data_IF_520395420350
#
_entry.id   IF_520395420350
#
_cell.length_a   1.000
_cell.length_b   1.000
_cell.length_c   1.000
_cell.angle_alpha   90.00
_cell.angle_beta   90.00
_cell.angle_gamma   90.00
#
_symmetry.space_group_name_H-M   'P 1'
#
loop_
_entity.id
_entity.type
_entity.pdbx_description
1 polymer ?
#
# COMPACT_ATOMS: atom_id res chain seq x y z
N UNK A 1 -14.23 -11.07 3.98
CA UNK A 1 -13.53 -12.48 4.49
C UNK A 1 -11.63 -12.36 3.67
N UNK A 2 -11.24 -12.40 5.22
CA UNK A 2 -9.74 -12.78 4.74
C UNK A 2 -9.25 -13.31 4.52
N UNK A 3 -8.17 -13.94 3.16
CA UNK A 3 -7.53 -14.43 2.43
C UNK A 3 -6.68 -15.70 3.42
N UNK A 4 -6.81 -16.74 3.19
CA UNK A 4 -6.08 -17.93 3.56
C UNK A 4 -4.73 -18.10 2.56
N UNK A 5 -4.68 -18.17 1.76
CA UNK A 5 -3.40 -17.98 0.30
C UNK A 5 -2.36 -16.62 0.91
N UNK A 6 -1.29 -17.14 0.17
CA UNK A 6 0.06 -15.81 -0.31
C UNK A 6 -0.70 -14.65 -0.45
N UNK A 7 -1.59 -14.67 -1.29
CA UNK A 7 -1.98 -13.86 -2.64
C UNK A 7 -2.65 -14.10 -3.46
N UNK A 8 -3.85 -13.37 -3.97
CA UNK A 8 -4.54 -13.58 -5.04
C UNK A 8 -4.87 -12.55 -6.24
N UNK A 9 -4.88 -12.39 -7.53
CA UNK A 9 -5.60 -11.76 -8.73
C UNK A 9 -6.74 -11.13 -8.29
N UNK A 10 -7.15 -10.43 -8.35
CA UNK A 10 -8.79 -9.78 -7.97
C UNK A 10 -9.59 -9.62 -8.94
N UNK A 11 -8.79 -8.24 -9.88
CA UNK A 11 -9.14 -7.62 -11.13
C UNK A 11 -8.37 -7.16 -12.38
N UNK A 12 -8.63 -7.38 -13.16
CA UNK A 12 -7.85 -6.50 -14.51
C UNK A 12 -8.10 -4.67 -14.04
N UNK A 13 -6.82 -3.61 -13.83
CA UNK A 13 -7.26 -2.27 -13.89
C UNK A 13 -7.00 -1.75 -15.02
N UNK A 14 -8.41 -0.75 -15.81
CA UNK A 14 -8.42 -0.02 -16.49
C UNK A 14 -6.74 0.66 -16.75
N UNK A 15 -5.99 0.46 -17.88
CA UNK A 15 -4.87 1.22 -18.40
C UNK A 15 -4.77 3.00 -18.21
N UNK A 16 -5.83 3.39 -18.41
CA UNK A 16 -6.10 5.38 -18.02
C UNK A 16 -6.12 5.45 -16.70
N UNK A 17 -6.44 4.34 -15.44
CA UNK A 17 -6.20 4.67 -14.31
C UNK A 17 -4.78 4.84 -13.48
N UNK A 18 -3.70 4.20 -14.34
CA UNK A 18 -2.70 3.54 -14.15
C UNK A 18 -1.74 4.70 -14.74
N UNK A 19 -1.72 5.05 -15.41
CA UNK A 19 -0.68 6.74 -16.63
C UNK A 19 -0.76 7.41 -15.75
N UNK A 20 -1.51 8.32 -15.42
CA UNK A 20 -1.45 9.59 -14.37
C UNK A 20 -0.44 9.39 -13.07
N UNK A 21 -0.72 8.24 -12.56
CA UNK A 21 -0.07 7.91 -11.18
C UNK A 21 1.54 7.46 -11.30
N UNK A 22 1.58 6.89 -12.48
CA UNK A 22 2.74 6.62 -13.23
C UNK A 22 4.12 7.78 -13.66
N UNK A 23 3.29 8.93 -14.14
CA UNK A 23 3.45 10.28 -14.30
C UNK A 23 4.00 11.05 -13.27
N UNK A 24 3.12 10.84 -12.54
CA UNK A 24 3.33 11.80 -11.08
C UNK A 24 4.54 10.81 -10.18
N UNK A 25 4.50 9.86 -10.27
CA UNK A 25 6.00 9.17 -9.35
C UNK A 25 7.06 9.44 -10.26
N UNK A 26 7.13 9.77 -11.20
CA UNK A 26 8.24 10.13 -11.59
C UNK A 26 8.56 11.32 -11.31
N UNK A 27 8.09 12.25 -10.83
CA UNK A 27 8.47 13.45 -10.98
C UNK A 27 8.51 13.76 -9.41
N UNK A 28 8.08 12.61 -8.52
CA UNK A 28 8.08 13.24 -7.14
C UNK A 28 9.20 12.79 -6.62
N UNK A 29 9.85 13.91 -5.70
CA UNK A 29 10.91 13.81 -4.93
C UNK A 29 10.53 12.58 -3.57
N UNK A 30 11.13 11.89 -3.85
CA UNK A 30 10.94 10.47 -3.26
C UNK A 30 12.17 11.24 -1.95
N UNK A 31 11.24 10.98 -1.03
CA UNK A 31 12.25 11.08 0.56
C UNK A 31 12.36 9.58 1.25
N UNK A 32 13.63 9.75 1.97
CA UNK A 32 13.61 8.14 2.31
C UNK A 32 13.38 7.84 3.72
N UNK A 33 11.90 7.07 3.18
CA UNK A 33 11.26 6.62 4.26
C UNK A 33 11.97 6.70 5.77
N UNK A 34 11.26 7.63 6.65
CA UNK A 34 11.79 7.23 8.44
C UNK A 34 11.09 6.03 8.53
N UNK A 35 11.52 4.91 8.51
CA UNK A 35 11.02 3.61 8.62
C UNK A 35 12.26 2.79 9.85
N UNK A 36 12.05 3.83 11.31
CA UNK A 36 12.62 3.31 12.43
C UNK A 36 11.52 2.95 13.16
N UNK A 37 10.69 1.93 12.52
CA UNK A 37 10.08 0.97 12.83
C UNK A 37 10.44 -1.01 12.56
N UNK A 38 11.78 -0.47 11.98
CA UNK A 38 11.91 -1.91 11.77
C UNK A 38 13.28 -2.05 12.42
N UNK A 39 13.74 -3.10 13.30
CA UNK A 39 15.35 -3.20 13.54
C UNK A 39 16.81 -3.28 12.82
N UNK A 40 15.69 -2.89 11.57
CA UNK A 40 17.18 -2.43 10.48
C UNK A 40 16.51 -0.90 9.71
N UNK A 41 16.82 0.00 9.50
CA UNK A 41 16.41 0.66 8.72
C UNK A 41 16.49 0.23 7.17
N UNK A 42 15.26 0.23 6.45
CA UNK A 42 15.36 -0.17 5.50
C UNK A 42 16.21 0.92 4.51
N UNK A 43 17.54 0.80 4.59
CA UNK A 43 18.50 1.93 3.89
C UNK A 43 17.75 2.51 2.30
N UNK A 44 17.01 1.67 1.80
CA UNK A 44 16.90 1.98 0.52
C UNK A 44 15.42 1.98 0.10
N UNK A 45 14.54 1.86 0.66
CA UNK A 45 12.79 2.24 0.62
C UNK A 45 12.27 3.34 0.62
N UNK A 46 11.72 3.72 -0.47
CA UNK A 46 11.25 5.39 -0.61
C UNK A 46 9.47 4.96 -0.76
N UNK A 47 9.16 5.74 0.40
CA UNK A 47 7.49 5.94 0.77
C UNK A 47 7.02 7.23 0.89
N UNK A 48 5.79 7.47 0.18
CA UNK A 48 5.05 8.38 0.37
C UNK A 48 4.03 8.00 1.12
N UNK A 49 3.46 8.12 2.34
CA UNK A 49 2.09 7.53 3.04
C UNK A 49 1.46 8.71 2.66
N UNK A 50 -0.04 7.79 2.35
CA UNK A 50 -1.46 8.95 2.52
C UNK A 50 -2.43 8.39 3.62
N UNK A 51 -2.10 8.85 4.97
CA UNK A 51 -2.80 8.92 5.79
C UNK A 51 -4.87 8.83 5.10
N UNK A 52 -5.58 8.09 5.29
CA UNK A 52 -7.26 8.44 5.28
C UNK A 52 -8.00 8.56 6.70
N UNK A 53 -8.55 9.23 6.84
CA UNK A 53 -9.09 10.58 5.64
C UNK A 53 -8.53 11.72 5.40
N UNK A 54 -8.11 12.18 4.21
CA UNK A 54 -7.20 13.09 3.50
C UNK A 54 -7.46 14.22 4.22
N UNK A 55 -8.70 14.58 4.54
CA UNK A 55 -9.48 16.14 4.41
C UNK A 55 -8.21 16.68 6.07
N UNK A 56 -7.91 16.08 6.91
CA UNK A 56 -7.44 16.54 7.62
C UNK A 56 -5.65 16.74 7.83
N UNK A 57 -4.69 16.30 6.27
CA UNK A 57 -3.44 16.25 6.50
C UNK A 57 -3.44 17.02 5.39
N UNK A 58 -3.70 17.01 4.09
CA UNK A 58 -3.47 17.83 2.91
C UNK A 58 -3.07 19.17 2.87
N UNK A 59 -3.10 19.68 4.09
CA UNK A 59 -2.39 21.40 4.14
C UNK A 59 -1.20 20.91 4.71
N UNK A 60 -0.22 19.93 4.79
CA UNK A 60 1.22 19.37 4.95
C UNK A 60 1.88 18.62 4.02
N UNK A 61 0.91 18.38 2.64
CA UNK A 61 1.48 17.50 2.01
C UNK A 61 2.26 18.43 1.10
N UNK A 62 3.45 18.25 0.45
CA UNK A 62 4.25 19.11 -1.07
C UNK A 62 3.57 18.95 -1.92
N UNK A 63 3.54 19.74 -2.54
CA UNK A 63 2.46 19.68 -4.01
C UNK A 63 2.63 18.52 -4.87
N UNK A 64 3.96 17.96 -5.00
CA UNK A 64 4.38 16.56 -5.63
C UNK A 64 3.32 14.89 -5.02
N UNK A 65 3.13 15.13 -3.44
CA UNK A 65 2.29 14.40 -2.73
C UNK A 65 1.54 14.76 -2.89
N UNK A 66 0.30 15.96 -3.33
CA UNK A 66 -0.67 16.45 -4.07
C UNK A 66 -1.18 15.90 -4.99
N UNK A 67 -0.47 16.17 -5.87
CA UNK A 67 -0.36 15.86 -7.24
C UNK A 67 -0.51 14.45 -7.49
N UNK A 68 0.23 13.64 -7.01
CA UNK A 68 0.18 11.85 -6.72
C UNK A 68 -1.14 11.38 -6.25
N UNK A 69 -1.69 12.25 -4.55
CA UNK A 69 -2.78 11.83 -4.52
C UNK A 69 -3.90 12.36 -5.45
N UNK A 70 -4.08 13.20 -6.18
CA UNK A 70 -4.87 13.59 -6.92
C UNK A 70 -4.96 12.36 -8.47
N UNK A 71 -3.29 12.15 -8.66
CA UNK A 71 -3.76 10.98 -9.69
C UNK A 71 -4.08 9.81 -9.59
N UNK A 72 -4.32 9.43 -8.03
CA UNK A 72 -4.99 8.09 -7.55
C UNK A 72 -6.19 7.99 -7.08
N UNK A 73 -7.20 9.15 -7.30
CA UNK A 73 -8.10 9.49 -6.68
C UNK A 73 -9.24 8.68 -7.95
N UNK A 74 -9.33 8.49 -9.07
CA UNK A 74 -9.98 8.00 -10.09
C UNK A 74 -9.84 6.30 -9.83
N UNK A 75 -8.43 6.08 -9.70
CA UNK A 75 -8.01 4.33 -9.21
C UNK A 75 -8.88 4.18 -8.16
N UNK A 76 -8.80 4.91 -6.81
CA UNK A 76 -9.69 4.70 -5.51
C UNK A 76 -10.98 4.03 -6.18
N UNK A 77 -11.30 5.05 -6.42
CA UNK A 77 -13.08 5.45 -6.46
C UNK A 77 -13.59 3.93 -7.45
N UNK A 78 -12.68 3.83 -8.29
CA UNK A 78 -12.74 2.73 -9.40
C UNK A 78 -12.65 1.09 -8.50
N UNK A 79 -11.90 1.30 -7.46
CA UNK A 79 -11.38 0.03 -6.57
C UNK A 79 -12.74 -0.13 -5.39
N UNK A 80 -13.46 0.91 -5.27
CA UNK A 80 -14.47 0.59 -4.14
C UNK A 80 -15.70 0.68 -4.75
N UNK A 81 -15.83 1.11 -5.78
CA UNK A 81 -17.15 0.45 -6.64
C UNK A 81 -16.97 -0.80 -7.46
N UNK A 82 -15.90 -1.49 -6.75
CA UNK A 82 -16.43 -3.05 -7.31
C UNK A 82 -17.09 -3.20 -5.93
N UNK A 83 -18.03 -4.43 -6.87
CA UNK A 83 -18.99 -5.15 -5.70
C UNK A 83 -18.39 -6.01 -4.58
N UNK A 84 -17.19 -6.68 -4.54
CA UNK A 84 -16.27 -7.03 -3.30
C UNK A 84 -16.28 -5.98 -2.21
N UNK A 85 -15.98 -4.66 -2.52
CA UNK A 85 -15.45 -3.71 -1.82
C UNK A 85 -16.86 -3.01 -1.99
N UNK A 86 -17.96 -3.02 -1.81
CA UNK A 86 -18.93 -1.94 -1.66
C UNK A 86 -19.38 -2.21 -0.37
N UNK A 87 -19.09 -2.67 0.95
CA UNK A 87 -19.02 -2.63 2.05
C UNK A 87 -17.26 -2.82 2.79
N UNK A 88 -16.70 -1.94 2.08
CA UNK A 88 -15.28 -1.65 2.55
C UNK A 88 -15.43 -0.05 2.82
N UNK A 89 -14.68 0.48 3.84
CA UNK A 89 -14.07 1.80 4.31
C UNK A 89 -12.81 1.65 3.98
N UNK A 90 -11.98 2.41 3.32
CA UNK A 90 -10.50 2.61 3.15
C UNK A 90 -10.06 3.26 4.41
N UNK A 91 -9.09 3.10 4.68
CA UNK A 91 -8.11 3.03 6.08
C UNK A 91 -6.80 3.91 5.95
N UNK A 92 -6.15 3.61 4.97
CA UNK A 92 -4.92 3.76 4.63
C UNK A 92 -4.38 3.40 3.24
N UNK A 93 -3.65 4.08 2.53
CA UNK A 93 -3.11 4.33 1.15
C UNK A 93 -1.18 5.05 1.49
N UNK A 94 -0.22 4.25 0.85
CA UNK A 94 0.91 4.39 0.82
C UNK A 94 1.38 4.19 -0.66
N UNK A 95 2.34 5.12 -1.68
CA UNK A 95 3.21 4.65 -2.53
C UNK A 95 4.73 4.17 -1.88
N UNK A 96 4.88 3.06 -1.91
CA UNK A 96 6.10 2.79 -1.59
C UNK A 96 6.78 2.20 -2.68
N UNK A 97 8.07 2.44 -3.22
CA UNK A 97 9.03 2.39 -3.72
C UNK A 97 10.76 1.39 -3.14
N UNK A 98 10.62 0.21 -4.04
CA UNK A 98 11.51 -0.34 -3.88
C UNK A 98 12.52 -0.36 -5.28
N UNK A 99 14.21 0.27 -4.59
CA UNK A 99 15.47 0.63 -5.64
C UNK A 99 16.19 -0.53 -5.89
N UNK A 100 16.07 -0.42 -6.80
CA UNK A 100 17.12 -1.12 -7.41
C UNK A 100 18.62 -1.76 -6.85
N UNK A 101 18.53 -3.60 -6.65
CA UNK A 101 19.52 -4.41 -6.05
C UNK A 101 18.75 -4.06 -4.17
N UNK A 102 17.66 -3.89 -4.23
CA UNK A 102 17.27 -3.92 -2.30
C UNK A 102 16.10 -5.30 -2.35
N UNK A 103 16.78 -5.81 -1.29
CA UNK A 103 15.71 -6.34 -0.61
C UNK A 103 14.96 -6.31 0.87
N UNK A 104 13.70 -6.24 0.83
CA UNK A 104 13.27 -6.26 2.27
C UNK A 104 13.70 -7.34 3.31
N UNK A 105 14.08 -6.94 4.80
CA UNK A 105 13.65 -8.13 5.41
C UNK A 105 12.34 -9.00 5.65
N UNK A 106 12.74 -10.03 6.35
CA UNK A 106 11.63 -11.18 6.46
C UNK A 106 10.50 -10.38 7.67
N UNK A 107 9.42 -10.28 7.48
CA UNK A 107 8.44 -9.51 8.47
C UNK A 107 6.69 -9.92 8.43
N UNK A 108 6.35 -9.51 9.36
CA UNK A 108 4.82 -9.11 9.13
C UNK A 108 4.93 -8.16 9.27
N UNK A 109 3.43 -7.61 8.55
CA UNK A 109 2.88 -6.10 8.91
C UNK A 109 2.74 -5.94 10.57
N UNK A 110 2.82 -5.49 11.02
CA UNK A 110 3.15 -5.17 12.38
C UNK A 110 1.32 -4.59 13.22
N UNK A 111 0.45 -3.72 12.34
CA UNK A 111 -0.23 -2.87 12.53
C UNK A 111 -1.31 -3.52 12.84
N UNK A 112 -2.06 -3.10 14.07
CA UNK A 112 -2.92 -3.63 14.64
C UNK A 112 -4.68 -4.43 13.98
N UNK A 113 -4.69 -3.23 12.93
CA UNK A 113 -5.40 -3.27 11.70
C UNK A 113 -5.42 -3.84 10.97
N UNK A 114 -4.06 -4.99 10.73
CA UNK A 114 -3.83 -5.40 9.71
C UNK A 114 -4.77 -7.01 9.72
N UNK A 115 -4.77 -7.65 10.84
CA UNK A 115 -5.44 -8.58 10.93
C UNK A 115 -7.09 -8.53 10.42
N UNK A 116 -7.57 -7.63 10.61
CA UNK A 116 -9.16 -7.00 10.12
C UNK A 116 -9.31 -6.50 8.69
N UNK A 117 -7.84 -6.06 8.10
CA UNK A 117 -8.16 -5.15 6.67
C UNK A 117 -7.81 -6.54 5.31
N UNK A 118 -8.18 -6.14 4.64
CA UNK A 118 -7.97 -6.43 3.49
C UNK A 118 -6.09 -5.28 2.50
N UNK A 119 -5.29 -6.11 2.28
CA UNK A 119 -4.61 -5.43 2.16
C UNK A 119 -4.39 -5.24 0.36
N UNK A 120 -4.29 -4.42 -0.43
CA UNK A 120 -4.71 -4.31 -1.84
C UNK A 120 -3.12 -3.99 -2.50
N UNK A 121 -2.73 -4.66 -3.32
CA UNK A 121 -1.10 -3.77 -4.16
C UNK A 121 -1.89 -3.68 -5.41
N UNK A 122 -1.32 -2.39 -6.13
CA UNK A 122 -1.58 -2.14 -7.23
C UNK A 122 -0.40 -2.00 -7.63
N UNK A 123 0.55 -2.36 -8.83
CA UNK A 123 1.90 -2.11 -9.16
C UNK A 123 1.71 -1.28 -10.11
N UNK A 124 2.36 0.09 -9.97
CA UNK A 124 2.44 1.08 -10.99
C UNK A 124 3.86 1.29 -11.69
N UNK A 125 4.83 1.01 -11.29
CA UNK A 125 6.25 0.95 -11.66
C UNK A 125 6.70 -0.75 -11.46
N UNK A 126 6.95 -1.22 -12.87
CA UNK A 126 8.01 -2.68 -11.66
C UNK A 126 8.57 -3.05 -12.92
N UNK A 127 8.95 -4.04 -13.02
CA UNK A 127 10.34 -5.04 -13.88
C UNK A 127 9.89 -6.89 -13.22
N UNK A 128 10.29 -7.37 -14.20
CA UNK A 128 10.41 -8.92 -14.21
C UNK A 128 10.89 -9.68 -13.18
N UNK A 129 11.88 -8.59 -12.51
CA UNK A 129 13.57 -9.01 -11.78
C UNK A 129 12.83 -8.75 -10.17
N UNK A 130 11.59 -7.46 -9.59
CA UNK A 130 10.79 -7.89 -8.77
C UNK A 130 9.81 -8.73 -8.00
N UNK A 131 10.29 -9.26 -6.72
CA UNK A 131 9.47 -10.57 -6.80
C UNK A 131 8.76 -9.73 -5.65
N UNK A 132 7.79 -10.15 -5.10
CA UNK A 132 7.24 -10.32 -4.14
C UNK A 132 7.28 -11.82 -3.42
N UNK A 133 7.83 -12.41 -2.33
CA UNK A 133 8.56 -13.44 -1.61
C UNK A 133 7.76 -13.93 -0.19
N UNK A 134 7.46 -15.26 -0.20
CA UNK A 134 7.01 -15.94 0.72
C UNK A 134 7.56 -17.26 0.95
N UNK A 135 7.72 -17.93 2.38
CA UNK A 135 8.80 -18.88 2.54
C UNK A 135 9.20 -19.82 1.42
N UNK A 136 7.68 -20.63 0.73
CA UNK A 136 8.36 -21.00 -0.75
C UNK A 136 7.80 -20.82 -1.84
N UNK A 137 7.30 -19.39 -2.05
CA UNK A 137 6.37 -18.73 -3.72
C UNK A 137 7.36 -17.25 -3.73
N UNK A 138 7.80 -17.31 -5.21
CA UNK A 138 8.22 -15.91 -5.36
C UNK A 138 6.85 -15.71 -6.63
N UNK A 139 6.48 -14.55 -6.20
CA UNK A 139 5.33 -13.97 -7.03
C UNK A 139 5.74 -12.72 -7.89
N UNK A 140 5.60 -12.55 -9.42
CA UNK A 140 5.97 -10.95 -9.70
C UNK A 140 4.60 -10.86 -10.29
N UNK A 141 4.41 -9.33 -8.99
CA UNK A 141 2.90 -8.58 -9.98
C UNK A 141 3.42 -7.62 -11.11
N UNK A 142 2.68 -8.03 -11.83
CA UNK A 142 2.37 -7.09 -13.43
C UNK A 142 1.63 -5.87 -13.27
N UNK A 143 1.72 -4.83 -13.97
CA UNK A 143 1.52 -3.54 -13.96
C UNK A 143 0.02 -4.60 -14.74
N UNK A 144 -1.06 -3.65 -14.17
CA UNK A 144 -2.41 -4.04 -14.98
C UNK A 144 -3.77 -4.59 -13.97
N UNK A 145 -2.99 -5.02 -13.16
CA UNK A 145 -3.75 -5.83 -12.34
C UNK A 145 -3.61 -5.61 -10.80
N UNK A 146 -5.06 -5.97 -10.01
CA UNK A 146 -5.25 -5.57 -8.43
C UNK A 146 -4.79 -7.03 -7.71
N UNK A 147 -3.79 -7.13 -6.90
CA UNK A 147 -3.98 -8.01 -6.56
C UNK A 147 -4.07 -7.85 -4.80
N UNK A 148 -4.84 -8.97 -3.99
CA UNK A 148 -4.54 -8.75 -2.68
C UNK A 148 -3.47 -9.88 -2.00
N UNK A 149 -2.54 -9.10 -1.27
CA UNK A 149 -1.69 -9.87 -0.30
C UNK A 149 -2.30 -9.91 1.13
N UNK A 150 -1.56 -11.83 1.55
CA UNK A 150 -1.72 -11.77 3.08
C UNK A 150 -0.54 -11.05 3.94
N UNK A 151 -0.92 -10.17 4.12
CA UNK A 151 0.36 -9.20 5.14
C UNK A 151 0.23 -9.85 6.73
N UNK A 152 -0.69 -10.86 7.09
CA UNK A 152 -0.50 -11.55 8.21
C UNK A 152 0.26 -12.63 8.49
N UNK A 153 0.91 -13.43 7.25
CA UNK A 153 2.04 -14.32 6.96
C UNK A 153 3.25 -13.51 6.62
N UNK A 154 4.40 -14.24 7.13
CA UNK A 154 5.99 -14.06 7.19
C UNK A 154 6.27 -13.79 5.36
N UNK A 155 6.69 -12.92 5.24
CA UNK A 155 7.02 -12.18 3.25
C UNK A 155 8.20 -11.20 3.39
N UNK A 156 8.69 -10.71 2.24
CA UNK A 156 9.24 -9.95 1.82
C UNK A 156 9.11 -9.74 0.67
N UNK A 157 10.13 -8.68 -0.12
CA UNK A 157 9.92 -8.28 -1.57
C UNK A 157 11.78 -7.53 -2.05
N UNK A 158 12.13 -8.42 -3.10
CA UNK A 158 12.90 -7.88 -3.78
C UNK A 158 13.36 -7.11 -5.14
N UNK A 159 13.86 -6.48 -5.14
CA UNK A 159 14.10 -5.63 -6.48
C UNK A 159 15.48 -6.27 -7.13
N UNK A 160 15.70 -7.38 -7.80
CA UNK A 160 16.64 -7.89 -8.73
C UNK A 160 17.24 -7.01 -9.95
N UNK A 161 15.88 -5.76 -10.22
CA UNK A 161 16.01 -5.25 -12.07
C UNK A 161 17.16 -4.00 -11.27
N UNK A 162 16.85 -3.20 -12.67
CA UNK A 162 17.58 -1.88 -12.69
C UNK A 162 16.53 -0.89 -12.80
N UNK A 163 15.50 -1.01 -12.38
CA UNK A 163 14.25 0.57 -12.21
C UNK A 163 13.67 -0.06 -10.99
N UNK A 164 13.34 1.19 -10.01
CA UNK A 164 12.51 1.34 -8.90
C UNK A 164 11.47 0.18 -9.10
N UNK A 165 10.60 -0.30 -8.10
CA UNK A 165 9.30 -1.14 -8.35
C UNK A 165 8.74 0.23 -7.57
N UNK A 166 7.29 0.63 -7.83
CA UNK A 166 6.73 1.39 -7.32
C UNK A 166 4.96 0.89 -7.05
N UNK A 167 4.60 0.11 -6.11
CA UNK A 167 3.13 0.28 -5.37
C UNK A 167 2.79 0.97 -5.19
N UNK A 168 1.07 1.37 -5.40
CA UNK A 168 -0.14 1.62 -4.73
C UNK A 168 -0.26 0.89 -3.34
N UNK A 169 -0.37 0.77 -2.03
CA UNK A 169 -1.09 -0.21 -1.26
C UNK A 169 -1.63 0.59 -0.47
N UNK A 170 -3.05 -0.19 -0.43
CA UNK A 170 -4.34 0.13 0.57
C UNK A 170 -4.89 -0.92 1.04
N UNK A 171 -5.17 -0.50 2.41
CA UNK A 171 -5.57 -1.12 3.42
C UNK A 171 -7.20 -0.69 3.65
N UNK A 172 -8.34 -2.01 3.44
CA UNK A 172 -9.32 -1.87 3.28
C UNK A 172 -10.17 -2.29 4.35
N UNK A 173 -10.55 -1.92 5.01
CA UNK A 173 -11.52 -2.65 6.14
C UNK A 173 -13.21 -2.74 6.15
N UNK A 174 -13.58 -3.75 6.29
CA UNK A 174 -14.74 -4.07 6.15
C UNK A 174 -15.40 -3.00 7.43
N UNK A 175 -16.81 -2.65 6.56
CA UNK A 175 -17.78 -1.63 7.40
C UNK A 175 -18.14 -1.38 9.06
N UNK A 176 -18.92 -3.07 9.17
CA UNK A 176 -18.94 -3.26 9.93
C UNK A 176 -17.21 -3.68 11.06
N UNK A 177 -16.63 -3.71 10.68
CA UNK A 177 -14.93 -4.03 11.67
C UNK A 177 -14.71 -2.40 11.87
N UNK A 178 -14.86 -1.38 11.08
CA UNK A 178 -14.90 -0.57 11.05
C UNK A 178 -15.57 0.63 12.12
N UNK A 179 -17.00 0.09 12.17
CA UNK A 179 -17.75 0.94 13.08
C UNK A 179 -17.46 -0.29 14.87
N UNK A 180 -17.61 -1.53 14.52
CA UNK A 180 -16.97 -2.06 16.19
C UNK A 180 -15.99 -1.37 16.52
N UNK A 181 -14.55 -1.12 16.03
CA UNK A 181 -13.57 -0.83 16.59
C UNK A 181 -13.85 0.33 17.04
N UNK A 182 -14.63 1.82 16.45
CA UNK A 182 -14.86 3.22 17.16
C UNK A 182 -16.23 2.83 18.30
N UNK A 183 -17.09 2.03 18.15
CA UNK A 183 -17.55 1.51 19.39
C UNK A 183 -16.80 1.51 20.49
N UNK A 184 -16.02 0.68 20.10
CA UNK A 184 -14.92 0.16 21.22
C UNK A 184 -13.20 1.54 21.95
N UNK A 185 -13.72 2.57 20.77
CA UNK A 185 -12.96 3.91 21.29
C UNK A 185 -11.95 3.56 20.73
N UNK A 186 -11.63 2.80 19.77
CA UNK A 186 -10.49 2.51 18.64
C UNK A 186 -10.72 2.89 17.70
N UNK A 187 -9.71 4.17 16.96
CA UNK A 187 -9.98 4.93 15.85
C UNK A 187 -9.04 4.43 14.97
N UNK A 188 -9.72 3.92 13.66
CA UNK A 188 -8.74 3.12 12.82
C UNK A 188 -7.77 3.58 12.44
N UNK A 189 -8.22 5.85 12.01
CA UNK A 189 -7.55 6.28 11.39
C UNK A 189 -6.67 7.40 12.41
N UNK A 190 -7.00 7.34 13.70
CA UNK A 190 -6.28 8.30 14.44
C UNK A 190 -4.92 7.03 15.22
N UNK A 191 -4.70 6.06 14.60
CA UNK A 191 -3.65 5.18 15.28
C UNK A 191 -2.39 5.76 14.34
N UNK A 192 -2.59 6.66 12.96
CA UNK A 192 -1.76 7.10 12.13
C UNK A 192 -1.44 8.61 12.66
N UNK A 193 -2.30 8.97 13.72
CA UNK A 193 -2.20 10.76 13.97
C UNK A 193 -1.04 10.53 15.31
N UNK A 194 -0.38 9.43 15.97
CA UNK A 194 0.23 9.38 17.10
C UNK A 194 1.75 9.25 16.62
N UNK A 195 2.34 10.70 16.93
CA UNK A 195 3.25 10.40 16.64
C UNK A 195 3.96 9.41 17.67
N UNK A 196 5.05 8.78 17.57
CA UNK A 196 5.79 7.48 18.49
C UNK A 196 5.55 6.70 19.75
N UNK A 197 3.87 6.26 19.28
CA UNK A 197 3.99 5.17 20.72
C UNK A 197 3.65 4.22 19.77
N UNK A 198 4.48 2.72 19.63
CA UNK A 198 4.41 2.12 19.04
C UNK A 198 5.75 0.59 19.48
#
# INVERSE_FOLDING_TARGET
MLIDVNYRTLSEIPKKLLKPIADACKKAPWTDGNYDRFEKPLADGKLIEFPFPIAKREQNYTKEQRDILQACRPLLEWILSQPQFANYKWIRGEIAALMPGVELGWHRDPQWFHDRCVRLHVPIITNKRCVQLWENVEFHMAIGHLYELNNRVRHSARNAGRQSRTHLILDLMPELEWQQSREQGINPVAVIDAPGEY
#
